data_IF_434266970064
#
_entry.id   IF_434266970064
#
_cell.length_a   1.000
_cell.length_b   1.000
_cell.length_c   1.000
_cell.angle_alpha   90.00
_cell.angle_beta   90.00
_cell.angle_gamma   90.00
#
_symmetry.space_group_name_H-M   'P 1'
#
loop_
_entity.id
_entity.type
_entity.pdbx_description
1 polymer ?
#
# COMPACT_ATOMS: atom_id res chain seq x y z
N UNK A 1 19.79 6.92 -20.61
CA UNK A 1 18.23 6.85 -20.55
C UNK A 1 18.35 4.84 -20.13
N UNK A 2 17.85 5.34 -18.79
CA UNK A 2 17.79 3.85 -18.29
C UNK A 2 16.58 3.58 -18.75
N UNK A 3 16.44 2.19 -19.41
CA UNK A 3 15.54 1.62 -19.77
C UNK A 3 15.03 0.93 -18.83
N UNK A 4 13.83 1.41 -18.06
CA UNK A 4 12.67 0.56 -17.38
C UNK A 4 12.97 -0.77 -17.82
N UNK A 5 13.11 -1.66 -16.45
CA UNK A 5 12.49 -2.67 -16.72
C UNK A 5 11.03 -2.90 -16.66
N UNK A 6 11.02 -4.06 -17.11
CA UNK A 6 9.41 -4.42 -17.39
C UNK A 6 8.77 -4.90 -16.22
N UNK A 7 9.04 -5.32 -15.02
CA UNK A 7 8.93 -4.91 -13.53
C UNK A 7 8.50 -3.25 -13.60
N UNK A 8 9.27 -2.80 -13.39
CA UNK A 8 9.17 -0.92 -13.46
C UNK A 8 8.38 -0.57 -14.17
N UNK A 9 7.87 -1.10 -15.59
CA UNK A 9 6.47 -0.73 -16.09
C UNK A 9 5.11 -1.16 -15.28
N UNK A 10 4.92 -2.22 -14.61
CA UNK A 10 3.93 -3.15 -14.57
C UNK A 10 4.03 -2.18 -13.29
N UNK A 11 4.49 -2.38 -12.12
CA UNK A 11 4.27 -1.53 -10.96
C UNK A 11 3.87 -0.16 -10.62
N UNK A 12 4.48 0.61 -11.80
CA UNK A 12 4.11 2.00 -12.01
C UNK A 12 2.21 2.08 -12.35
N UNK A 13 1.70 1.17 -13.50
CA UNK A 13 0.70 1.00 -13.57
C UNK A 13 -0.29 0.44 -12.31
N UNK A 14 0.31 -0.25 -11.69
CA UNK A 14 -0.42 -0.99 -10.67
C UNK A 14 -0.52 0.36 -9.25
N UNK A 15 0.79 1.14 -9.45
CA UNK A 15 0.77 2.00 -8.84
C UNK A 15 -0.30 3.45 -8.69
N UNK A 16 -0.59 3.61 -10.53
CA UNK A 16 -1.45 4.45 -10.64
C UNK A 16 -2.48 4.15 -10.58
N UNK A 17 -3.34 2.62 -10.49
CA UNK A 17 -4.31 1.91 -10.30
C UNK A 17 -4.42 2.50 -8.61
N UNK A 18 -4.10 2.05 -7.91
CA UNK A 18 -3.72 2.11 -6.72
C UNK A 18 -3.93 3.20 -5.97
N UNK A 19 -3.13 4.61 -6.79
CA UNK A 19 -3.59 5.97 -6.73
C UNK A 19 -5.43 6.25 -7.15
N UNK A 20 -5.80 5.70 -8.21
CA UNK A 20 -6.78 6.08 -9.00
C UNK A 20 -8.19 5.68 -7.94
N UNK A 21 -7.82 4.66 -7.09
CA UNK A 21 -8.89 3.75 -6.19
C UNK A 21 -8.66 4.68 -4.59
N UNK A 22 -8.18 6.11 -4.74
CA UNK A 22 -7.72 6.67 -3.70
C UNK A 22 -6.79 6.97 -2.84
N UNK A 23 -5.95 5.70 -2.85
CA UNK A 23 -4.80 5.88 -2.02
C UNK A 23 -3.97 7.61 -2.50
N UNK A 24 -3.83 8.34 -1.16
CA UNK A 24 -2.96 9.22 -1.12
C UNK A 24 -1.45 8.94 -0.65
N UNK A 25 -0.15 8.98 -1.44
CA UNK A 25 0.74 8.69 -1.25
C UNK A 25 1.88 9.80 -0.92
N UNK A 26 2.56 9.15 0.35
CA UNK A 26 3.64 9.94 0.63
C UNK A 26 4.85 9.63 0.56
N UNK A 27 6.50 10.22 0.29
CA UNK A 27 7.50 9.97 0.56
C UNK A 27 8.04 9.52 1.76
N UNK A 28 8.22 8.77 2.71
CA UNK A 28 8.67 8.73 4.02
C UNK A 28 10.19 8.17 4.21
N UNK A 29 11.48 8.77 4.77
CA UNK A 29 12.52 9.26 5.15
C UNK A 29 13.14 9.95 3.85
N UNK A 30 12.92 10.89 3.57
CA UNK A 30 13.24 11.95 2.06
C UNK A 30 13.34 11.13 0.83
N UNK A 31 13.81 12.19 -0.47
CA UNK A 31 13.50 11.72 -1.90
C UNK A 31 13.41 10.59 -2.29
N UNK A 32 14.88 9.42 -1.32
CA UNK A 32 14.62 8.07 -2.04
C UNK A 32 14.20 6.75 -0.17
N UNK A 33 13.06 7.73 -0.04
CA UNK A 33 12.72 7.11 1.21
C UNK A 33 11.74 6.32 0.91
N UNK A 34 10.80 5.37 1.28
CA UNK A 34 9.63 4.01 1.24
C UNK A 34 8.64 5.31 0.74
N UNK A 35 7.51 5.01 -0.03
CA UNK A 35 6.11 5.30 -0.33
C UNK A 35 5.25 4.59 0.50
N UNK A 36 4.68 5.98 0.95
CA UNK A 36 3.79 5.26 1.97
C UNK A 36 2.74 6.01 1.88
N UNK A 37 1.14 4.53 0.81
CA UNK A 37 0.01 5.17 0.46
C UNK A 37 -0.89 4.62 1.49
N UNK A 38 -1.95 5.43 2.18
CA UNK A 38 -3.29 5.58 2.42
C UNK A 38 -4.59 6.13 2.18
N UNK A 39 -5.46 4.51 2.12
CA UNK A 39 -6.68 5.40 1.88
C UNK A 39 -7.72 4.81 3.15
N UNK A 40 -8.43 5.74 3.30
CA UNK A 40 -9.83 5.56 3.81
C UNK A 40 -11.33 5.50 3.37
N UNK A 41 -11.66 3.98 3.10
CA UNK A 41 -12.71 3.51 2.58
C UNK A 41 -13.64 2.56 3.48
N UNK A 42 -14.99 3.05 3.92
CA UNK A 42 -16.56 2.18 4.26
C UNK A 42 -15.42 1.78 5.77
N UNK A 43 -14.95 2.54 6.53
CA UNK A 43 -14.74 2.38 7.82
C UNK A 43 -13.53 0.93 8.26
N UNK A 44 -12.85 1.19 7.03
CA UNK A 44 -11.20 0.66 6.70
C UNK A 44 -10.38 2.23 6.43
N UNK A 45 -8.97 1.63 7.38
CA UNK A 45 -7.81 2.63 7.07
C UNK A 45 -6.97 1.40 6.43
N UNK A 46 -6.48 1.60 5.32
CA UNK A 46 -5.94 0.88 4.26
C UNK A 46 -4.39 1.29 4.12
N UNK A 47 -3.18 0.63 4.81
CA UNK A 47 -1.87 1.44 4.11
C UNK A 47 -1.19 0.98 3.71
N UNK A 48 -0.48 1.10 2.46
CA UNK A 48 0.62 0.45 1.13
C UNK A 48 2.23 1.22 1.86
N UNK A 49 3.14 -0.16 2.35
CA UNK A 49 4.63 1.01 2.09
C UNK A 49 5.20 0.07 0.97
N UNK A 50 5.84 0.67 0.23
CA UNK A 50 7.10 0.17 -0.65
C UNK A 50 7.79 0.91 -0.32
N UNK A 51 9.21 0.29 0.37
CA UNK A 51 10.19 0.12 0.66
C UNK A 51 11.50 -0.09 -1.04
N UNK A 52 11.96 0.20 -2.13
CA UNK A 52 12.03 -0.17 -2.92
C UNK A 52 11.58 -1.74 -3.73
N UNK A 53 12.24 -1.88 -4.57
CA UNK A 53 11.38 -3.17 -5.05
C UNK A 53 11.28 -4.24 -4.83
N UNK A 54 12.18 -4.40 -4.15
CA UNK A 54 12.68 -5.90 -4.36
C UNK A 54 11.93 -6.25 -2.44
N UNK A 55 12.14 -5.67 -1.53
CA UNK A 55 12.24 -5.99 0.00
C UNK A 55 11.60 -4.81 0.46
N UNK A 56 10.59 -4.98 2.13
CA UNK A 56 10.46 -4.35 2.86
C UNK A 56 8.90 -4.21 2.61
N UNK A 57 8.24 -4.28 1.61
CA UNK A 57 6.59 -3.60 0.67
C UNK A 57 5.83 -4.47 2.08
N UNK A 58 4.93 -3.83 1.99
CA UNK A 58 3.80 -4.16 2.79
C UNK A 58 2.81 -3.49 2.53
N UNK A 59 1.35 -4.52 2.78
CA UNK A 59 0.48 -3.75 2.50
C UNK A 59 -0.60 -4.36 4.27
N UNK A 60 -1.15 -3.45 4.93
CA UNK A 60 -2.18 -3.53 5.66
C UNK A 60 -3.47 -2.87 5.34
N UNK A 61 -4.50 -3.83 5.91
CA UNK A 61 -5.81 -3.44 6.46
C UNK A 61 -6.38 -3.16 7.65
N UNK A 62 -6.62 -2.15 8.45
CA UNK A 62 -6.82 -2.21 9.42
C UNK A 62 -8.28 -1.33 9.97
N UNK A 63 -9.46 -2.36 10.66
CA UNK A 63 -10.81 -1.48 10.83
C UNK A 63 -10.74 0.43 11.59
N UNK A 64 -11.68 1.15 11.16
CA UNK A 64 -11.83 2.10 11.83
C UNK A 64 -13.19 1.87 12.78
N UNK A 65 -12.48 0.58 13.98
CA UNK A 65 -13.55 0.81 15.13
C UNK A 65 -14.06 2.05 15.90
N UNK A 66 -14.83 2.31 16.19
CA UNK A 66 -14.99 4.07 16.97
C UNK A 66 -14.67 3.84 18.84
N UNK A 67 -14.15 2.62 18.84
CA UNK A 67 -13.57 2.35 20.05
C UNK A 67 -11.99 2.26 20.21
N UNK A 68 -11.61 3.04 20.76
CA UNK A 68 -9.87 2.69 21.30
C UNK A 68 -9.84 1.92 22.14
N UNK A 69 -9.78 0.26 22.13
CA UNK A 69 -9.03 -0.37 22.58
C UNK A 69 -7.89 -0.18 22.91
N UNK A 70 -7.34 0.30 23.72
CA UNK A 70 -5.33 0.34 23.70
C UNK A 70 -5.09 -0.83 23.60
N UNK A 71 -4.38 -0.98 22.40
CA UNK A 71 -3.18 -2.24 21.95
C UNK A 71 -3.95 -3.49 20.29
N UNK A 72 -5.09 -2.74 20.38
CA UNK A 72 -5.26 -3.40 19.17
C UNK A 72 -6.44 -2.84 18.17
N UNK A 73 -5.14 -1.85 16.99
CA UNK A 73 -5.73 -2.16 15.86
C UNK A 73 -6.26 -3.39 15.30
N UNK A 74 -7.42 -4.05 15.12
CA UNK A 74 -7.51 -5.32 14.59
C UNK A 74 -7.15 -5.34 12.52
N UNK A 75 -5.87 -5.48 12.53
CA UNK A 75 -4.94 -5.47 11.51
C UNK A 75 -6.18 -6.82 11.08
N UNK A 76 -6.87 -6.83 10.16
CA UNK A 76 -7.88 -7.81 9.64
C UNK A 76 -6.63 -8.34 8.54
N UNK A 77 -6.21 -8.01 7.50
CA UNK A 77 -5.02 -8.47 6.73
C UNK A 77 -3.71 -7.41 6.84
N UNK A 78 -2.36 -8.28 6.36
CA UNK A 78 -1.49 -7.95 6.05
C UNK A 78 -0.67 -8.58 5.56
N UNK A 79 0.04 -8.27 4.54
CA UNK A 79 0.91 -8.86 2.96
C UNK A 79 1.90 -8.17 3.14
N UNK A 80 3.25 -9.08 3.52
CA UNK A 80 4.64 -8.64 3.02
C UNK A 80 4.88 -9.35 2.05
N UNK A 81 6.09 -8.58 1.11
CA UNK A 81 6.40 -8.75 -0.10
C UNK A 81 7.22 -8.31 -1.25
N UNK A 82 7.30 -8.17 -1.77
CA UNK A 82 7.88 -7.67 -3.20
C UNK A 82 6.31 -6.28 -3.55
N UNK A 83 7.11 -5.39 -4.10
CA UNK A 83 6.36 -4.13 -4.24
C UNK A 83 4.83 -4.51 -5.88
N UNK A 84 5.33 -5.08 -6.35
CA UNK A 84 4.32 -6.21 -7.55
C UNK A 84 3.11 -6.64 -6.26
N UNK A 85 3.69 -7.81 -5.74
CA UNK A 85 3.12 -8.77 -4.96
C UNK A 85 1.90 -7.70 -4.11
N UNK A 86 2.86 -6.46 -3.74
CA UNK A 86 1.77 -5.99 -2.22
C UNK A 86 0.58 -5.05 -2.74
N UNK A 87 1.32 -4.54 -4.33
CA UNK A 87 0.08 -3.57 -4.97
C UNK A 87 -0.98 -4.48 -5.64
N UNK A 88 -1.07 -5.45 -6.16
CA UNK A 88 -1.71 -6.53 -6.68
C UNK A 88 -2.50 -7.01 -5.73
N UNK A 89 -2.35 -7.43 -4.40
CA UNK A 89 -3.57 -7.64 -3.18
C UNK A 89 -3.73 -6.72 -3.24
N UNK A 90 -3.64 -5.44 -2.63
CA UNK A 90 -3.88 -3.83 -2.59
C UNK A 90 -5.45 -4.09 -3.36
N UNK A 91 -5.14 -4.01 -5.09
CA UNK A 91 -6.05 -3.99 -6.12
C UNK A 91 -7.27 -5.62 -5.96
N UNK A 92 -6.93 -6.26 -4.93
CA UNK A 92 -8.19 -7.53 -4.56
C UNK A 92 -8.71 -7.02 -3.85
N UNK A 93 -8.44 -6.16 -2.85
CA UNK A 93 -9.31 -5.58 -1.70
C UNK A 93 -10.49 -4.88 -2.10
N UNK A 94 -11.93 -5.69 -2.08
CA UNK A 94 -12.72 -5.03 -2.03
C UNK A 94 -13.34 -3.94 -1.50
N UNK A 95 -13.89 -3.31 -1.93
CA UNK A 95 -14.69 -1.64 -1.39
C UNK A 95 -15.92 -2.61 -1.18
N UNK A 96 -16.09 -2.50 -0.10
CA UNK A 96 -17.65 -2.90 0.97
C UNK A 96 -19.11 -1.92 0.33
#
# INVERSE_FOLDING_TARGET
MTTDSPDLVIAKQLLDEVKARGFQFRRVGGPDGALLGTRHAGGWTETVCLDGFSRGCYAMRERRTSLVVPGSALVESRVDGGALNVLTTVLTWEEP
#
